data_IF_838338781332
#
_entry.id   IF_838338781332
#
_cell.length_a   1.000
_cell.length_b   1.000
_cell.length_c   1.000
_cell.angle_alpha   90.00
_cell.angle_beta   90.00
_cell.angle_gamma   90.00
#
_symmetry.space_group_name_H-M   'P 1'
#
loop_
_entity.id
_entity.type
_entity.pdbx_description
1 polymer ?
#
# COMPACT_ATOMS: atom_id res chain seq x y z
N UNK A 1 -14.19 -7.44 -24.42
CA UNK A 1 -13.71 -7.64 -25.48
C UNK A 1 -12.75 -6.42 -24.91
N UNK A 2 -11.63 -5.98 -25.60
CA UNK A 2 -11.04 -4.70 -25.56
C UNK A 2 -9.95 -4.91 -26.65
N UNK A 3 -9.88 -3.61 -27.21
CA UNK A 3 -9.02 -3.57 -28.51
C UNK A 3 -7.13 -3.15 -27.79
N UNK A 4 -6.86 -4.27 -28.57
CA UNK A 4 -5.15 -3.96 -28.14
C UNK A 4 -4.58 -3.10 -28.44
N UNK A 5 -4.22 -2.26 -28.57
CA UNK A 5 -3.15 -1.13 -29.67
C UNK A 5 -1.62 -1.75 -29.69
N UNK A 6 -0.82 -1.26 -30.97
CA UNK A 6 0.49 -1.46 -31.09
C UNK A 6 1.39 -1.18 -29.84
N UNK A 7 0.96 -0.32 -28.94
CA UNK A 7 2.31 -0.51 -27.75
C UNK A 7 2.15 -1.23 -26.60
N UNK A 8 0.50 -2.11 -26.89
CA UNK A 8 0.03 -2.99 -25.99
C UNK A 8 -0.83 -2.84 -25.30
N UNK A 9 -0.88 -1.70 -25.08
CA UNK A 9 -2.44 -0.59 -23.90
C UNK A 9 -4.00 -1.42 -24.38
N UNK A 10 -4.85 -1.45 -23.81
CA UNK A 10 -5.79 -1.95 -23.93
C UNK A 10 -7.31 -0.92 -23.88
N UNK A 11 -7.96 -0.58 -24.86
CA UNK A 11 -8.91 0.22 -24.70
C UNK A 11 -10.11 -0.26 -25.16
N UNK A 12 -11.15 0.22 -24.22
CA UNK A 12 -12.77 -0.81 -24.33
C UNK A 12 -13.06 -0.05 -26.09
N UNK A 13 -14.35 -1.03 -26.49
CA UNK A 13 -14.70 -0.77 -27.34
C UNK A 13 -16.07 -0.01 -26.95
N UNK A 14 -17.07 0.89 -28.01
CA UNK A 14 -18.00 0.94 -27.55
C UNK A 14 -19.00 0.25 -27.17
N UNK A 15 -20.29 0.26 -26.66
CA UNK A 15 -21.54 -0.67 -26.71
C UNK A 15 -22.30 -0.44 -28.02
N UNK A 16 -22.21 0.20 -28.50
CA UNK A 16 -22.55 0.10 -30.00
C UNK A 16 -22.19 -0.53 -30.81
N UNK A 17 -20.56 -1.01 -30.65
CA UNK A 17 -19.77 -1.81 -31.42
C UNK A 17 -20.74 -3.53 -31.89
N UNK A 18 -20.44 -3.83 -32.85
CA UNK A 18 -21.27 -5.19 -32.85
C UNK A 18 -20.10 -5.95 -33.54
N UNK A 19 -20.34 -7.32 -32.84
CA UNK A 19 -19.14 -8.52 -32.85
C UNK A 19 -19.98 -9.70 -33.81
N UNK A 20 -18.92 -10.36 -34.81
CA UNK A 20 -18.73 -11.98 -35.19
C UNK A 20 -17.97 -12.83 -34.18
N UNK A 21 -18.27 -13.48 -33.55
CA UNK A 21 -17.58 -14.50 -32.48
C UNK A 21 -17.81 -16.01 -32.66
N UNK A 22 -16.73 -17.03 -32.43
CA UNK A 22 -16.67 -18.03 -32.71
C UNK A 22 -15.91 -19.03 -32.23
N UNK A 23 -15.97 -19.66 -31.56
CA UNK A 23 -15.41 -21.25 -30.50
C UNK A 23 -14.88 -21.92 -31.75
N UNK A 24 -13.21 -21.60 -32.33
CA UNK A 24 -12.39 -22.87 -32.75
C UNK A 24 -11.88 -24.01 -32.42
N UNK A 25 -11.82 -24.27 -31.35
CA UNK A 25 -11.27 -25.20 -30.56
C UNK A 25 -11.56 -25.15 -29.16
N UNK A 26 -11.65 -26.13 -28.63
CA UNK A 26 -12.19 -26.16 -26.98
C UNK A 26 -13.29 -26.25 -26.62
N UNK A 27 -14.33 -26.80 -27.84
CA UNK A 27 -15.52 -26.71 -27.82
C UNK A 27 -16.43 -27.59 -26.78
N UNK A 28 -15.78 -28.66 -26.50
CA UNK A 28 -16.33 -29.35 -24.66
C UNK A 28 -16.03 -28.73 -23.50
N UNK A 29 -15.26 -27.84 -23.78
CA UNK A 29 -15.26 -27.12 -22.36
C UNK A 29 -15.79 -26.16 -21.53
N UNK A 30 -17.09 -25.93 -23.17
CA UNK A 30 -18.05 -24.57 -22.36
C UNK A 30 -18.66 -24.58 -24.16
N UNK A 31 -19.49 -22.99 -23.68
CA UNK A 31 -19.87 -22.21 -24.69
C UNK A 31 -20.00 -20.84 -24.64
N UNK A 32 -20.33 -20.10 -25.52
CA UNK A 32 -20.46 -18.52 -25.54
C UNK A 32 -21.74 -18.10 -25.18
N UNK A 33 -22.20 -17.32 -24.09
CA UNK A 33 -23.20 -17.24 -23.61
C UNK A 33 -23.78 -15.34 -23.87
N UNK A 34 -24.22 -14.90 -25.13
CA UNK A 34 -24.93 -13.74 -25.40
C UNK A 34 -26.36 -13.54 -25.36
N UNK A 35 -27.05 -12.74 -24.32
CA UNK A 35 -28.51 -11.99 -24.52
C UNK A 35 -29.18 -13.52 -23.75
N UNK A 36 -28.79 -14.50 -23.16
CA UNK A 36 -29.45 -15.51 -22.39
C UNK A 36 -28.76 -16.96 -23.33
N UNK A 37 -28.81 -16.66 -24.64
CA UNK A 37 -28.81 -18.13 -25.30
C UNK A 37 -27.06 -18.44 -25.51
N UNK A 38 -26.71 -19.78 -25.76
CA UNK A 38 -25.90 -20.12 -25.42
C UNK A 38 -25.28 -20.81 -26.57
N UNK A 39 -24.07 -20.54 -27.54
CA UNK A 39 -24.05 -21.29 -29.08
C UNK A 39 -21.96 -21.02 -28.83
N UNK A 40 -21.71 -21.90 -29.63
CA UNK A 40 -20.15 -21.92 -30.20
C UNK A 40 -20.26 -20.91 -30.97
N UNK A 41 -21.02 -19.72 -31.35
CA UNK A 41 -20.70 -19.30 -32.66
C UNK A 41 -22.13 -18.07 -32.40
N UNK A 42 -21.39 -16.56 -32.48
CA UNK A 42 -22.76 -15.40 -32.68
C UNK A 42 -22.28 -14.78 -33.83
N UNK A 43 -23.20 -14.04 -34.81
CA UNK A 43 -22.96 -13.73 -36.22
C UNK A 43 -23.14 -12.44 -35.79
N UNK A 44 -23.38 -11.63 -35.25
CA UNK A 44 -24.17 -9.81 -34.84
C UNK A 44 -24.36 -9.71 -33.72
N UNK A 45 -23.36 -9.53 -32.65
CA UNK A 45 -23.81 -9.19 -31.22
C UNK A 45 -22.78 -8.10 -30.86
N UNK A 46 -23.62 -7.53 -29.66
CA UNK A 46 -22.74 -6.58 -28.50
C UNK A 46 -22.39 -6.93 -27.35
N UNK A 47 -21.64 -6.23 -26.54
CA UNK A 47 -20.98 -6.21 -25.65
C UNK A 47 -22.22 -6.33 -24.26
N UNK A 48 -22.31 -7.38 -23.44
CA UNK A 48 -21.57 -8.06 -22.83
C UNK A 48 -21.57 -9.37 -23.19
N UNK A 49 -20.15 -10.33 -23.56
CA UNK A 49 -20.59 -11.75 -24.05
C UNK A 49 -19.59 -12.13 -23.21
N UNK A 50 -20.25 -13.79 -23.06
CA UNK A 50 -19.54 -14.60 -22.11
C UNK A 50 -19.21 -15.95 -22.25
N UNK A 51 -18.20 -16.20 -21.63
CA UNK A 51 -17.78 -18.01 -21.42
C UNK A 51 -18.35 -18.60 -20.52
N UNK A 52 -19.30 -19.79 -20.78
CA UNK A 52 -19.69 -19.96 -19.79
C UNK A 52 -19.11 -22.02 -19.65
N UNK A 53 -18.25 -21.94 -18.61
CA UNK A 53 -17.90 -23.37 -18.89
C UNK A 53 -18.46 -24.37 -18.78
N UNK A 54 -17.99 -25.61 -19.39
CA UNK A 54 -18.39 -26.93 -19.16
C UNK A 54 -19.03 -27.65 -17.42
N UNK A 55 -19.90 -27.93 -16.61
CA UNK A 55 -19.81 -28.23 -15.42
C UNK A 55 -18.74 -29.67 -14.80
N UNK A 56 -18.99 -30.46 -16.23
CA UNK A 56 -17.93 -31.66 -16.16
C UNK A 56 -16.77 -31.67 -16.37
N UNK A 57 -15.59 -30.75 -16.49
CA UNK A 57 -14.47 -30.75 -16.84
C UNK A 57 -13.74 -31.63 -15.50
N UNK A 58 -13.09 -32.35 -16.14
CA UNK A 58 -12.51 -33.62 -15.19
C UNK A 58 -10.65 -33.16 -15.03
N UNK A 59 -10.24 -32.08 -15.92
CA UNK A 59 -8.93 -31.80 -16.54
C UNK A 59 -8.70 -29.88 -17.07
N UNK A 60 -7.55 -29.65 -16.91
CA UNK A 60 -7.76 -28.02 -17.32
C UNK A 60 -7.40 -28.32 -19.37
N UNK A 61 -8.77 -27.35 -19.85
CA UNK A 61 -8.84 -27.73 -21.62
C UNK A 61 -8.71 -26.12 -22.02
N UNK A 62 -8.20 -25.93 -23.02
CA UNK A 62 -8.14 -24.40 -23.87
C UNK A 62 -8.87 -24.21 -24.72
N UNK A 63 -10.16 -23.00 -24.63
CA UNK A 63 -10.87 -22.62 -25.60
C UNK A 63 -10.13 -21.88 -26.42
N UNK A 64 -10.01 -21.94 -27.66
CA UNK A 64 -9.53 -20.69 -28.87
C UNK A 64 -10.87 -20.41 -29.60
N UNK A 65 -11.07 -18.85 -29.29
CA UNK A 65 -11.76 -18.07 -29.86
C UNK A 65 -11.83 -17.24 -30.65
N UNK A 66 -12.49 -17.16 -31.94
CA UNK A 66 -12.20 -15.68 -32.74
C UNK A 66 -12.99 -14.53 -32.61
N UNK A 67 -13.02 -13.46 -32.44
CA UNK A 67 -13.82 -12.27 -32.63
C UNK A 67 -12.96 -11.54 -34.08
N UNK A 68 -14.49 -11.11 -34.32
CA UNK A 68 -14.06 -10.21 -35.80
C UNK A 68 -15.11 -8.68 -35.30
N UNK A 69 -14.87 -7.60 -35.90
CA UNK A 69 -15.08 -6.19 -35.34
C UNK A 69 -16.23 -6.20 -36.15
N UNK A 70 -17.38 -5.96 -36.75
CA UNK A 70 -18.49 -5.37 -37.58
C UNK A 70 -18.40 -3.73 -37.76
N UNK A 71 -17.68 -3.56 -38.63
CA UNK A 71 -17.88 -1.97 -38.55
C UNK A 71 -19.12 -1.97 -39.35
N UNK A 72 -19.83 -0.66 -38.68
CA UNK A 72 -20.98 -0.24 -39.17
C UNK A 72 -20.24 0.70 -40.69
N UNK A 73 -20.77 -0.02 -41.74
CA UNK A 73 -19.95 0.93 -42.98
C UNK A 73 -20.60 2.00 -43.07
N UNK A 74 -19.41 2.70 -43.18
CA UNK A 74 -19.17 4.08 -44.11
C UNK A 74 -18.89 2.84 -45.43
N UNK A 75 -19.78 2.69 -46.19
CA UNK A 75 -19.30 2.47 -47.94
C UNK A 75 -18.41 1.49 -48.34
N UNK A 76 -19.14 -0.07 -48.90
CA UNK A 76 -18.43 -0.86 -49.49
C UNK A 76 -17.63 -0.52 -50.51
N UNK A 77 -17.16 -1.04 -50.98
CA UNK A 77 -16.43 -0.87 -52.23
C UNK A 77 -16.85 -2.02 -53.35
N UNK A 78 -17.53 -1.73 -53.93
CA UNK A 78 -18.25 -2.04 -55.17
C UNK A 78 -17.35 -2.82 -55.92
N UNK A 79 -17.26 -3.91 -56.21
CA UNK A 79 -16.67 -5.01 -57.29
C UNK A 79 -17.99 -4.48 -58.13
N UNK A 80 -17.58 -3.93 -59.24
CA UNK A 80 -18.09 -4.35 -60.59
C UNK A 80 -17.80 -5.25 -61.70
N UNK A 81 -18.68 -6.42 -61.48
CA UNK A 81 -18.60 -6.62 -63.40
C UNK A 81 -19.70 -7.66 -63.65
N UNK A 82 -20.52 -7.18 -64.66
CA UNK A 82 -21.53 -7.47 -65.20
C UNK A 82 -22.11 -8.88 -65.06
N UNK A 83 -23.07 -9.38 -65.23
CA UNK A 83 -24.64 -9.36 -65.75
C UNK A 83 -26.00 -9.62 -65.17
N UNK A 84 -26.66 -9.02 -64.88
CA UNK A 84 -28.54 -8.93 -64.76
C UNK A 84 -29.27 -10.06 -64.06
N UNK A 85 -29.66 -9.37 -62.97
CA UNK A 85 -31.13 -9.27 -62.81
C UNK A 85 -31.91 -10.24 -62.78
N UNK A 86 -32.57 -10.80 -61.45
CA UNK A 86 -33.74 -10.17 -61.13
C UNK A 86 -33.73 -9.25 -59.66
N UNK A 87 -33.92 -8.13 -59.61
CA UNK A 87 -34.71 -7.79 -58.48
C UNK A 87 -36.01 -8.51 -57.87
N UNK A 88 -35.87 -8.75 -56.45
CA UNK A 88 -37.01 -9.71 -55.49
C UNK A 88 -36.63 -8.77 -54.19
N UNK A 89 -37.19 -7.80 -53.91
CA UNK A 89 -37.19 -7.21 -52.52
C UNK A 89 -38.52 -8.08 -51.73
N UNK A 90 -38.13 -9.00 -50.98
CA UNK A 90 -39.02 -9.03 -49.80
C UNK A 90 -38.51 -11.03 -49.54
N UNK A 91 -38.45 -11.14 -48.65
CA UNK A 91 -38.36 -11.49 -47.00
C UNK A 91 -37.59 -11.70 -45.89
N UNK A 92 -37.69 -10.35 -44.53
CA UNK A 92 -37.26 -11.47 -43.18
C UNK A 92 -37.06 -12.49 -43.26
N UNK A 93 -35.97 -13.25 -43.22
CA UNK A 93 -35.23 -14.00 -42.12
C UNK A 93 -34.22 -13.68 -41.41
N UNK A 94 -34.08 -13.45 -40.42
CA UNK A 94 -33.64 -13.60 -39.11
C UNK A 94 -33.28 -15.23 -39.15
N UNK A 95 -31.97 -15.58 -38.99
CA UNK A 95 -31.88 -17.36 -38.19
C UNK A 95 -32.00 -16.77 -36.81
N UNK A 96 -33.08 -16.49 -36.39
CA UNK A 96 -33.52 -16.47 -35.21
C UNK A 96 -33.16 -18.43 -35.11
N UNK A 97 -32.50 -19.25 -34.86
CA UNK A 97 -32.82 -20.85 -34.81
C UNK A 97 -33.40 -20.71 -32.89
N UNK A 98 -34.50 -21.34 -33.09
CA UNK A 98 -35.96 -21.42 -31.99
C UNK A 98 -35.22 -22.05 -30.88
N UNK A 99 -35.37 -22.12 -29.46
CA UNK A 99 -35.08 -22.45 -28.84
C UNK A 99 -35.75 -23.93 -28.44
N UNK A 100 -35.02 -25.24 -27.94
CA UNK A 100 -35.50 -26.10 -27.56
C UNK A 100 -34.36 -27.05 -27.47
N UNK A 101 -34.48 -27.86 -26.16
CA UNK A 101 -34.69 -28.77 -25.67
C UNK A 101 -33.29 -29.66 -26.12
N UNK A 102 -32.56 -29.90 -24.47
CA UNK A 102 -31.76 -31.12 -24.72
C UNK A 102 -31.48 -31.99 -25.56
N UNK A 103 -30.57 -31.12 -25.87
CA UNK A 103 -28.72 -31.99 -26.86
C UNK A 103 -28.20 -30.68 -27.37
N UNK A 104 -27.07 -29.82 -26.52
CA UNK A 104 -26.01 -29.00 -26.87
C UNK A 104 -25.02 -29.87 -27.58
N UNK A 105 -25.02 -30.20 -28.62
CA UNK A 105 -24.04 -31.21 -29.83
C UNK A 105 -22.75 -30.30 -29.57
N UNK A 106 -21.88 -31.34 -28.83
CA UNK A 106 -20.09 -31.06 -29.01
C UNK A 106 -19.34 -30.52 -30.11
N UNK A 107 -19.67 -29.35 -30.80
CA UNK A 107 -19.04 -29.01 -32.21
C UNK A 107 -18.52 -27.68 -32.05
N UNK A 108 -17.45 -27.15 -32.43
CA UNK A 108 -16.91 -26.02 -32.41
C UNK A 108 -17.42 -25.11 -34.34
N UNK A 109 -17.22 -23.83 -34.38
CA UNK A 109 -18.10 -23.45 -35.25
C UNK A 109 -16.46 -23.97 -36.54
N UNK A 110 -17.36 -24.10 -37.37
CA UNK A 110 -16.99 -24.62 -38.64
C UNK A 110 -16.26 -24.08 -39.82
N UNK A 111 -16.92 -22.71 -39.54
CA UNK A 111 -17.03 -21.42 -40.63
C UNK A 111 -15.30 -20.62 -40.48
N UNK A 112 -15.01 -19.58 -41.21
CA UNK A 112 -14.12 -18.08 -40.76
C UNK A 112 -14.89 -17.24 -40.57
N UNK A 113 -14.19 -16.45 -39.37
CA UNK A 113 -14.57 -15.26 -39.27
C UNK A 113 -13.66 -14.46 -39.91
N UNK A 114 -13.88 -13.74 -41.45
CA UNK A 114 -12.85 -13.14 -42.09
C UNK A 114 -13.46 -11.65 -41.65
N UNK A 115 -13.20 -10.77 -40.84
CA UNK A 115 -13.46 -9.43 -40.91
C UNK A 115 -11.87 -8.42 -41.10
N UNK A 116 -11.90 -7.11 -41.34
CA UNK A 116 -10.45 -6.87 -41.57
C UNK A 116 -9.99 -6.18 -40.26
N UNK A 117 -10.41 -6.33 -39.13
CA UNK A 117 -10.23 -6.11 -38.01
C UNK A 117 -10.99 -7.50 -37.11
N UNK A 118 -10.25 -8.70 -36.94
CA UNK A 118 -10.09 -9.64 -36.39
C UNK A 118 -9.11 -10.09 -35.41
N UNK A 119 -9.05 -11.01 -33.90
CA UNK A 119 -8.36 -11.29 -33.23
C UNK A 119 -8.76 -13.29 -32.70
N UNK A 120 -7.48 -13.56 -32.21
CA UNK A 120 -7.66 -14.88 -31.61
C UNK A 120 -7.50 -14.61 -30.24
N UNK A 121 -8.49 -15.12 -29.19
CA UNK A 121 -7.89 -15.29 -28.05
C UNK A 121 -8.26 -16.60 -27.65
N UNK A 122 -7.31 -17.21 -26.21
CA UNK A 122 -7.24 -18.50 -25.48
C UNK A 122 -7.98 -18.04 -24.36
N UNK A 123 -9.07 -18.90 -24.17
CA UNK A 123 -9.67 -19.13 -22.62
C UNK A 123 -9.52 -20.34 -21.99
N UNK A 124 -8.39 -20.38 -20.90
CA UNK A 124 -7.95 -21.41 -20.33
C UNK A 124 -9.22 -22.02 -19.42
N UNK A 125 -9.61 -22.98 -19.15
CA UNK A 125 -11.39 -23.63 -18.36
C UNK A 125 -10.16 -25.00 -17.57
N UNK A 126 -9.98 -24.41 -16.15
CA UNK A 126 -9.65 -25.67 -15.78
C UNK A 126 -9.93 -25.84 -13.77
N UNK A 127 -9.72 -26.92 -13.15
CA UNK A 127 -9.32 -26.54 -11.79
C UNK A 127 -8.11 -26.00 -11.16
N UNK A 128 -7.92 -24.74 -12.23
CA UNK A 128 -6.35 -24.32 -11.77
C UNK A 128 -6.72 -22.91 -11.01
N UNK A 129 -5.70 -22.59 -10.01
CA UNK A 129 -6.09 -21.34 -9.23
C UNK A 129 -5.77 -20.34 -10.28
N UNK A 130 -6.25 -19.14 -9.82
CA UNK A 130 -6.68 -18.09 -10.98
C UNK A 130 -5.03 -17.19 -10.35
N UNK A 131 -4.28 -17.15 -9.62
CA UNK A 131 -3.01 -16.88 -8.83
C UNK A 131 -2.05 -18.54 -9.66
N UNK A 132 -0.60 -18.36 -9.86
CA UNK A 132 0.80 -18.96 -9.30
C UNK A 132 0.81 -19.57 -8.22
N UNK A 133 0.29 -20.91 -7.91
CA UNK A 133 0.98 -21.76 -6.49
C UNK A 133 2.15 -21.43 -5.87
N UNK A 134 2.80 -20.48 -5.80
CA UNK A 134 4.22 -19.79 -4.99
C UNK A 134 4.46 -20.38 -3.77
N UNK A 135 5.24 -21.85 -4.12
CA UNK A 135 6.08 -22.69 -3.39
C UNK A 135 6.63 -22.04 -1.91
N UNK A 136 6.42 -22.03 -0.59
CA UNK A 136 7.19 -21.83 0.55
C UNK A 136 9.06 -21.80 0.44
N UNK A 137 9.54 -20.98 0.16
CA UNK A 137 11.08 -20.64 0.39
C UNK A 137 11.78 -21.18 1.91
N UNK A 138 10.69 -20.66 2.69
CA UNK A 138 11.18 -21.51 4.30
C UNK A 138 9.67 -21.59 4.89
N UNK A 139 9.62 -22.37 5.39
CA UNK A 139 8.04 -23.06 6.08
C UNK A 139 8.05 -22.64 7.52
N UNK A 140 9.26 -21.57 8.17
CA UNK A 140 9.17 -21.29 9.70
C UNK A 140 8.36 -19.98 9.77
N UNK A 141 7.61 -19.28 10.86
CA UNK A 141 6.80 -18.26 11.02
C UNK A 141 7.86 -17.13 10.48
N UNK A 142 7.32 -16.11 9.88
CA UNK A 142 8.00 -14.88 9.29
C UNK A 142 8.66 -13.97 10.48
N UNK A 143 9.53 -13.66 10.56
CA UNK A 143 10.18 -12.31 11.23
C UNK A 143 10.11 -11.12 10.44
N UNK A 144 9.85 -10.17 11.61
CA UNK A 144 9.60 -8.84 10.77
C UNK A 144 10.87 -8.26 9.93
N UNK A 145 10.68 -7.35 9.29
CA UNK A 145 11.96 -6.79 8.50
C UNK A 145 11.88 -5.58 8.65
N UNK A 146 13.21 -5.35 9.47
CA UNK A 146 13.31 -3.43 9.68
C UNK A 146 13.43 -2.68 8.66
N UNK A 147 13.40 -3.04 7.63
CA UNK A 147 13.14 -1.80 6.56
C UNK A 147 11.95 -1.50 6.51
N UNK A 148 10.70 -1.90 7.11
CA UNK A 148 9.19 -1.63 7.20
C UNK A 148 9.41 -0.68 8.26
N UNK A 149 10.11 -0.20 8.78
CA UNK A 149 9.98 0.86 9.76
C UNK A 149 10.41 2.26 9.26
N UNK A 150 9.62 3.10 8.95
CA UNK A 150 9.82 4.67 8.12
C UNK A 150 10.00 5.78 9.42
N UNK A 151 11.45 5.93 9.41
CA UNK A 151 11.64 7.56 9.94
C UNK A 151 10.87 8.54 9.75
N UNK A 152 10.62 9.43 10.20
CA UNK A 152 9.90 10.83 9.38
C UNK A 152 10.38 12.13 10.79
N UNK A 153 10.65 13.50 9.93
CA UNK A 153 11.46 14.01 10.42
C UNK A 153 10.15 15.56 10.23
N UNK A 154 10.73 16.56 11.29
CA UNK A 154 9.56 17.95 11.45
C UNK A 154 9.81 18.47 9.60
N UNK A 155 8.76 19.22 9.51
CA UNK A 155 8.30 19.56 7.84
C UNK A 155 8.20 18.76 7.28
N UNK A 156 8.07 17.34 7.52
CA UNK A 156 7.62 16.52 6.41
C UNK A 156 5.97 16.56 6.59
N UNK A 157 5.57 17.71 5.53
CA UNK A 157 4.20 18.18 5.40
C UNK A 157 3.32 17.37 4.63
N UNK A 158 2.40 16.91 5.49
CA UNK A 158 1.89 15.88 4.56
C UNK A 158 0.66 16.07 4.25
N UNK A 159 -0.37 17.83 4.90
CA UNK A 159 -1.28 17.98 4.96
C UNK A 159 -1.27 19.95 5.02
N UNK A 160 -2.53 20.35 4.29
CA UNK A 160 -3.32 21.61 5.07
C UNK A 160 -3.89 21.86 6.49
N UNK A 161 -3.96 22.67 7.23
CA UNK A 161 -4.31 22.40 8.64
C UNK A 161 -5.49 21.67 8.43
N UNK A 162 -6.29 21.15 9.22
CA UNK A 162 -7.93 21.07 9.20
C UNK A 162 -8.72 21.88 10.09
N UNK A 163 -9.68 22.28 9.49
CA UNK A 163 -10.85 23.38 10.45
C UNK A 163 -11.26 22.74 12.10
N UNK A 164 -10.07 21.33 12.42
CA UNK A 164 -10.66 21.08 13.58
C UNK A 164 -8.94 19.97 14.16
N UNK A 165 -8.04 20.75 14.52
CA UNK A 165 -7.33 19.73 14.64
C UNK A 165 -7.34 19.23 15.79
N UNK A 166 -8.27 18.58 16.13
CA UNK A 166 -8.48 17.43 17.46
C UNK A 166 -8.96 16.19 16.84
N UNK A 167 -8.59 15.82 15.59
CA UNK A 167 -9.46 14.90 14.68
C UNK A 167 -8.44 13.30 14.53
N UNK A 168 -8.37 12.68 15.39
CA UNK A 168 -7.40 11.67 14.90
C UNK A 168 -6.81 11.30 13.65
N UNK A 169 -7.59 11.48 12.72
CA UNK A 169 -7.12 11.40 11.16
C UNK A 169 -6.64 12.18 10.35
N UNK A 170 -5.56 13.70 10.85
CA UNK A 170 -4.79 14.14 10.10
C UNK A 170 -3.81 14.23 10.73
N UNK A 171 -2.79 14.42 10.35
CA UNK A 171 -1.09 14.35 10.39
C UNK A 171 -0.68 15.56 10.54
N UNK A 172 -0.65 16.57 11.24
CA UNK A 172 0.01 17.38 12.03
C UNK A 172 1.60 17.99 12.03
N UNK A 173 2.24 18.79 12.27
CA UNK A 173 3.66 18.82 12.76
C UNK A 173 3.28 18.38 13.83
N UNK A 174 4.13 17.34 14.81
CA UNK A 174 4.26 16.69 15.82
C UNK A 174 4.30 17.90 17.07
N UNK A 175 4.47 19.42 16.73
CA UNK A 175 4.83 20.44 17.62
C UNK A 175 3.00 20.74 17.62
N UNK A 176 2.19 21.11 16.76
CA UNK A 176 0.92 21.33 16.46
C UNK A 176 -0.26 19.84 17.12
N UNK A 177 0.61 18.29 17.09
CA UNK A 177 -0.10 17.71 17.50
C UNK A 177 -0.41 17.60 19.64
N UNK A 178 0.69 18.07 20.33
CA UNK A 178 0.83 17.97 21.30
C UNK A 178 0.56 19.43 21.70
N UNK A 179 -0.76 20.28 21.65
CA UNK A 179 -0.86 21.54 21.89
C UNK A 179 -0.96 21.78 23.58
N UNK A 180 -0.45 21.16 24.41
CA UNK A 180 0.01 21.29 26.35
C UNK A 180 1.58 21.76 25.94
N UNK A 181 1.88 22.76 26.72
CA UNK A 181 2.65 23.41 27.43
C UNK A 181 4.11 22.99 27.75
N UNK A 182 4.74 23.62 26.92
CA UNK A 182 6.21 23.04 26.91
C UNK A 182 7.07 21.95 26.53
N UNK A 183 6.64 21.57 25.62
CA UNK A 183 7.75 20.14 25.36
C UNK A 183 8.37 20.71 23.97
N UNK A 184 9.87 20.16 24.34
CA UNK A 184 11.01 19.86 23.37
C UNK A 184 11.41 18.53 23.02
N UNK A 185 11.11 18.17 21.86
CA UNK A 185 11.39 17.49 20.77
C UNK A 185 10.33 16.48 21.05
N UNK A 186 9.75 15.56 20.10
CA UNK A 186 8.82 14.50 20.15
C UNK A 186 8.93 13.37 19.27
N UNK A 187 8.68 12.37 20.03
CA UNK A 187 8.73 10.85 18.95
C UNK A 187 8.03 10.21 19.27
N UNK A 188 7.01 10.13 18.23
CA UNK A 188 5.56 8.98 18.09
C UNK A 188 5.15 8.34 17.08
N UNK A 189 4.75 6.84 16.96
CA UNK A 189 4.47 6.07 15.96
C UNK A 189 2.81 6.90 15.12
N UNK A 190 2.86 6.63 14.15
CA UNK A 190 1.74 7.24 13.17
C UNK A 190 0.92 6.55 12.71
N UNK A 191 -0.78 6.54 13.52
CA UNK A 191 -1.73 5.78 12.04
C UNK A 191 -1.82 6.74 11.20
N UNK A 192 -2.65 6.15 10.44
CA UNK A 192 -2.79 6.79 8.66
C UNK A 192 -2.27 7.08 7.76
N UNK A 193 -0.79 7.00 7.24
CA UNK A 193 -0.35 7.30 6.58
C UNK A 193 -0.54 6.24 5.12
N UNK A 194 -1.21 7.25 3.58
CA UNK A 194 -1.04 6.95 2.35
C UNK A 194 0.61 7.15 1.93
N UNK A 195 1.44 5.80 0.90
CA UNK A 195 2.31 6.21 0.50
C UNK A 195 2.04 6.23 -0.73
N UNK A 196 2.06 7.79 -1.58
CA UNK A 196 1.86 7.91 -2.81
C UNK A 196 0.56 9.18 -3.32
N UNK A 197 0.68 10.06 -3.49
CA UNK A 197 0.71 11.45 -4.97
C UNK A 197 -0.21 11.70 -5.06
N UNK A 198 -1.65 11.77 -4.58
CA UNK A 198 -3.12 12.63 -4.85
C UNK A 198 -3.70 13.11 -3.78
N UNK A 199 -3.03 14.29 -3.25
CA UNK A 199 -3.35 14.78 -2.27
C UNK A 199 -4.66 15.72 -1.88
N UNK A 200 -5.59 15.14 -2.89
CA UNK A 200 -6.93 15.77 -2.85
C UNK A 200 -8.33 14.72 -2.27
N UNK A 201 -7.71 13.79 -1.36
CA UNK A 201 -8.88 12.72 -0.82
C UNK A 201 -8.63 12.27 0.14
N UNK A 202 -9.65 12.66 1.18
CA UNK A 202 -9.84 12.06 2.35
C UNK A 202 -9.51 10.50 2.32
N UNK A 203 -8.65 10.16 2.29
CA UNK A 203 -7.88 8.62 2.79
C UNK A 203 -8.68 8.10 3.95
N UNK A 204 -9.49 7.39 5.02
CA UNK A 204 -9.49 6.20 5.71
C UNK A 204 -8.41 5.52 5.59
N UNK A 205 -6.87 5.76 6.18
CA UNK A 205 -6.00 5.08 6.28
C UNK A 205 -5.40 3.93 7.38
N UNK A 206 -5.46 3.02 7.41
CA UNK A 206 -5.28 2.29 8.64
C UNK A 206 -3.76 1.44 8.11
N UNK A 207 -3.12 0.85 9.18
CA UNK A 207 -1.74 0.38 9.05
C UNK A 207 -1.88 -0.96 8.34
N UNK A 208 -2.99 -1.54 8.76
CA UNK A 208 -2.86 -2.53 7.73
C UNK A 208 -3.56 -2.91 6.27
N UNK A 209 -3.73 -1.37 5.97
CA UNK A 209 -4.00 -1.32 4.48
C UNK A 209 -3.12 -1.10 4.07
N UNK A 210 -1.83 -0.51 4.01
CA UNK A 210 -0.07 -0.84 3.71
C UNK A 210 0.38 -2.03 3.78
N UNK A 211 -0.56 -3.28 4.49
CA UNK A 211 0.43 -4.71 4.11
C UNK A 211 -0.26 -4.75 2.83
N UNK A 212 0.45 -5.42 2.23
CA UNK A 212 0.91 -6.77 0.98
C UNK A 212 0.95 -7.92 1.33
N UNK A 213 -0.28 -8.74 1.69
CA UNK A 213 -0.59 -9.96 2.78
C UNK A 213 -0.62 -11.01 0.83
N UNK A 214 0.76 -11.83 1.20
CA UNK A 214 0.51 -12.68 0.10
C UNK A 214 0.58 -14.59 1.13
N UNK A 215 0.27 -15.69 0.44
CA UNK A 215 0.56 -16.84 0.56
C UNK A 215 1.70 -17.12 -0.06
N UNK A 216 1.86 -18.48 0.67
CA UNK A 216 3.18 -19.86 -0.26
C UNK A 216 2.64 -20.93 0.64
N UNK A 217 2.59 -21.74 -0.23
CA UNK A 217 2.40 -23.20 -0.33
C UNK A 217 3.19 -24.32 0.65
N UNK A 218 3.01 -24.51 1.90
CA UNK A 218 3.55 -25.66 2.46
C UNK A 218 3.61 -26.95 2.00
N UNK A 219 4.50 -27.66 1.02
CA UNK A 219 4.19 -29.04 0.60
C UNK A 219 4.33 -30.10 1.50
N UNK A 220 5.36 -30.09 2.23
CA UNK A 220 5.08 -30.66 3.31
C UNK A 220 3.87 -31.19 4.37
N UNK A 221 3.52 -29.77 5.22
CA UNK A 221 2.35 -30.08 6.14
C UNK A 221 1.24 -29.97 5.36
N UNK A 222 1.00 -29.73 3.65
CA UNK A 222 -0.36 -29.36 2.67
C UNK A 222 -0.94 -28.13 3.60
N UNK A 223 -0.63 -27.02 3.55
CA UNK A 223 -0.91 -26.16 4.22
C UNK A 223 -0.33 -24.36 3.54
N UNK A 224 -1.66 -23.35 3.88
CA UNK A 224 -1.17 -21.99 3.26
C UNK A 224 -0.11 -21.18 4.41
N UNK A 225 1.10 -20.53 4.22
CA UNK A 225 1.58 -19.78 5.07
C UNK A 225 1.25 -18.05 4.90
N UNK A 226 0.53 -17.95 5.44
CA UNK A 226 0.41 -15.85 4.96
C UNK A 226 2.08 -15.47 5.77
N UNK A 227 2.39 -14.59 4.29
CA UNK A 227 2.94 -14.16 4.58
C UNK A 227 3.25 -12.43 3.98
N UNK A 228 3.78 -11.62 4.62
CA UNK A 228 3.83 -10.14 4.11
C UNK A 228 4.74 -9.32 3.42
N UNK A 229 4.64 -9.31 2.63
CA UNK A 229 5.86 -8.65 1.48
C UNK A 229 6.61 -7.19 1.95
N UNK A 230 5.60 -6.66 2.59
CA UNK A 230 5.25 -4.76 2.98
C UNK A 230 4.36 -4.89 3.85
N UNK A 231 4.77 -4.12 5.25
CA UNK A 231 4.02 -3.68 6.02
C UNK A 231 5.17 -1.93 6.68
N UNK A 232 4.33 -0.76 6.20
CA UNK A 232 4.44 0.35 6.49
C UNK A 232 4.28 0.91 8.28
N UNK A 233 5.08 1.01 8.73
CA UNK A 233 5.09 1.19 9.89
C UNK A 233 5.72 2.74 10.17
N UNK A 234 5.44 4.24 10.31
CA UNK A 234 5.93 5.25 9.74
C UNK A 234 6.11 5.52 11.86
N UNK A 235 7.32 6.06 12.07
CA UNK A 235 7.90 6.40 13.30
C UNK A 235 8.18 7.93 13.03
N UNK A 236 7.30 8.79 13.46
CA UNK A 236 7.87 10.47 13.76
C UNK A 236 8.91 10.58 14.75
N UNK A 237 9.75 11.39 14.31
CA UNK A 237 10.57 11.92 15.34
C UNK A 237 11.44 13.57 15.20
N UNK A 238 11.31 14.27 15.61
CA UNK A 238 11.08 16.15 15.50
C UNK A 238 11.79 16.34 16.83
N UNK A 239 11.50 17.93 16.53
CA UNK A 239 11.95 18.97 17.20
C UNK A 239 11.70 20.39 17.44
N UNK A 240 10.83 20.26 18.41
CA UNK A 240 10.21 21.85 18.70
C UNK A 240 10.35 22.50 19.79
N UNK A 241 10.94 23.90 19.30
CA UNK A 241 11.81 24.68 19.65
C UNK A 241 11.05 26.30 20.03
N UNK A 242 9.79 25.76 20.63
CA UNK A 242 9.11 27.15 20.88
C UNK A 242 10.00 28.15 21.52
N UNK A 243 9.94 29.58 21.67
CA UNK A 243 9.99 30.33 22.49
C UNK A 243 11.75 30.33 23.16
N UNK A 244 12.82 29.51 21.93
CA UNK A 244 13.79 29.67 22.27
C UNK A 244 14.61 29.93 21.21
N UNK A 245 15.62 30.57 21.35
CA UNK A 245 16.89 30.48 19.86
C UNK A 245 17.27 29.53 20.14
N UNK A 246 17.18 28.60 18.37
CA UNK A 246 17.69 27.54 18.46
C UNK A 246 18.99 27.94 17.52
N UNK A 247 20.51 27.09 18.33
CA UNK A 247 22.09 27.63 18.20
C UNK A 247 21.98 25.87 17.16
N UNK A 248 21.23 25.43 16.59
CA UNK A 248 21.42 23.98 16.22
C UNK A 248 22.45 23.23 17.07
N UNK A 249 23.63 23.17 16.29
CA UNK A 249 24.82 22.21 16.54
C UNK A 249 25.77 22.85 17.42
N UNK A 250 25.87 24.32 17.73
CA UNK A 250 26.83 25.34 17.69
C UNK A 250 27.98 25.49 16.44
N UNK A 251 27.67 25.12 15.31
CA UNK A 251 28.67 25.60 14.16
C UNK A 251 28.61 26.79 13.50
N UNK A 252 26.88 27.56 13.40
CA UNK A 252 26.91 28.50 12.84
C UNK A 252 27.19 29.92 13.68
N UNK A 253 28.51 30.24 13.08
CA UNK A 253 28.83 31.26 14.05
C UNK A 253 28.23 32.44 13.46
N UNK A 254 27.34 32.21 12.30
CA UNK A 254 26.50 34.04 12.12
C UNK A 254 25.16 33.87 13.46
N UNK A 255 24.70 32.97 13.27
CA UNK A 255 23.57 32.59 14.60
C UNK A 255 24.30 32.99 16.25
N UNK A 256 25.37 32.42 16.33
CA UNK A 256 26.11 32.84 17.32
C UNK A 256 26.55 33.67 18.08
N UNK A 257 26.98 35.50 16.62
CA UNK A 257 26.91 36.45 16.75
C UNK A 257 25.99 37.21 16.73
N UNK A 258 24.68 36.84 16.25
CA UNK A 258 23.82 38.05 15.93
C UNK A 258 22.99 37.45 17.38
N UNK A 259 23.25 36.30 17.77
CA UNK A 259 22.09 35.72 19.21
C UNK A 259 23.12 35.99 21.14
N UNK A 260 24.35 36.16 20.80
CA UNK A 260 25.24 36.08 21.75
C UNK A 260 25.95 37.50 21.76
N UNK A 261 25.69 38.25 22.24
CA UNK A 261 26.71 39.48 21.66
C UNK A 261 27.64 40.31 22.84
N UNK A 262 27.63 39.58 24.07
CA UNK A 262 27.55 39.81 25.66
C UNK A 262 28.08 38.66 26.02
N UNK A 263 29.57 39.32 27.49
CA UNK A 263 29.24 37.51 28.24
C UNK A 263 28.69 37.87 29.28
N UNK A 264 27.73 38.64 29.51
CA UNK A 264 26.16 38.07 29.88
C UNK A 264 25.09 36.76 29.22
N UNK A 265 24.76 37.37 27.68
CA UNK A 265 24.56 36.39 26.97
C UNK A 265 25.02 34.85 27.09
N UNK A 266 26.49 35.37 26.64
CA UNK A 266 27.38 33.76 27.09
C UNK A 266 26.84 33.12 28.14
N UNK A 267 27.04 33.54 29.44
CA UNK A 267 26.98 32.94 30.85
C UNK A 267 25.67 32.11 30.81
N UNK A 268 24.18 32.96 29.81
CA UNK A 268 23.13 32.48 30.23
C UNK A 268 23.01 31.05 28.90
N UNK A 269 23.81 30.87 27.66
CA UNK A 269 24.25 30.10 27.32
C UNK A 269 24.31 29.13 27.64
N UNK A 270 25.68 28.99 27.98
CA UNK A 270 26.01 27.94 29.07
C UNK A 270 25.30 27.27 30.43
N UNK A 271 24.44 28.10 30.38
CA UNK A 271 23.53 27.68 31.66
C UNK A 271 22.77 26.90 31.32
N UNK A 272 22.00 27.27 30.22
CA UNK A 272 21.29 26.34 29.06
C UNK A 272 22.05 25.36 28.92
N UNK A 273 22.94 25.72 27.94
CA UNK A 273 23.81 24.17 27.89
C UNK A 273 24.11 23.11 29.03
N UNK A 274 24.13 23.61 30.16
CA UNK A 274 24.50 22.77 31.03
C UNK A 274 22.94 22.43 31.60
N UNK A 275 21.79 22.89 31.61
CA UNK A 275 20.43 22.07 31.56
C UNK A 275 20.18 21.06 30.70
N UNK A 276 20.35 21.23 29.62
CA UNK A 276 20.03 20.74 28.14
C UNK A 276 21.37 19.21 28.27
N UNK A 277 22.09 19.59 28.23
CA UNK A 277 23.23 18.21 28.68
C UNK A 277 22.83 17.39 29.90
N UNK A 278 22.22 17.66 31.04
CA UNK A 278 21.65 16.96 31.72
C UNK A 278 19.99 16.66 32.31
N UNK A 279 19.59 17.31 30.96
CA UNK A 279 18.25 17.09 30.55
C UNK A 279 17.30 17.10 31.52
N UNK A 280 15.88 17.95 30.98
CA UNK A 280 14.75 17.92 31.83
C UNK A 280 14.10 16.72 32.81
N UNK A 281 14.46 15.87 32.73
CA UNK A 281 14.03 14.66 33.86
C UNK A 281 14.60 14.56 35.00
N UNK A 282 16.03 14.80 34.72
CA UNK A 282 17.31 15.19 35.43
C UNK A 282 16.57 16.63 37.01
N UNK A 283 16.23 16.97 36.37
CA UNK A 283 16.35 18.63 36.97
C UNK A 283 14.97 18.93 36.98
N UNK A 284 13.65 18.27 37.45
CA UNK A 284 12.35 18.59 37.60
C UNK A 284 12.32 20.19 38.11
N UNK A 285 11.31 20.75 37.72
CA UNK A 285 10.99 22.35 37.94
C UNK A 285 12.22 23.67 36.86
N UNK A 286 13.74 22.86 36.95
CA UNK A 286 13.98 23.84 36.09
C UNK A 286 13.70 23.73 34.47
N UNK A 287 13.96 24.79 34.14
CA UNK A 287 13.99 25.13 32.69
C UNK A 287 15.35 26.47 31.91
N UNK A 288 15.39 25.98 30.71
CA UNK A 288 16.77 26.75 30.26
C UNK A 288 16.04 28.41 29.82
N UNK A 289 16.89 29.31 29.72
CA UNK A 289 16.40 30.62 29.89
C UNK A 289 15.94 31.38 28.47
N UNK A 290 16.88 31.27 27.26
CA UNK A 290 16.97 31.73 26.35
C UNK A 290 17.35 30.65 25.13
N UNK A 291 18.17 29.95 25.48
CA UNK A 291 18.59 28.95 24.11
C UNK A 291 18.28 27.76 24.05
N UNK A 292 18.14 27.23 22.62
CA UNK A 292 18.01 25.72 22.51
C UNK A 292 19.04 24.98 21.29
N UNK A 293 19.15 23.63 21.27
CA UNK A 293 19.96 23.17 20.63
C UNK A 293 19.28 22.03 19.92
N UNK A 294 18.80 22.20 18.46
CA UNK A 294 18.33 21.24 17.98
C UNK A 294 19.02 19.61 17.39
N UNK A 295 20.14 20.05 17.38
CA UNK A 295 21.17 18.66 17.26
C UNK A 295 21.26 17.86 18.38
N UNK A 296 20.99 18.46 19.79
CA UNK A 296 20.99 17.30 20.80
C UNK A 296 19.27 16.77 21.00
N UNK A 297 18.99 18.04 21.05
CA UNK A 297 16.96 17.44 20.92
C UNK A 297 17.02 16.36 20.07
N UNK A 298 17.44 16.44 18.69
CA UNK A 298 16.83 15.39 17.81
C UNK A 298 17.84 14.22 18.03
N UNK A 299 19.02 13.99 19.20
CA UNK A 299 19.81 13.17 19.35
C UNK A 299 18.78 11.90 19.95
N UNK A 300 18.21 12.93 21.58
CA UNK A 300 17.39 13.06 22.47
C UNK A 300 16.37 11.80 21.53
N UNK A 301 15.48 12.56 20.63
CA UNK A 301 14.56 12.20 20.32
C UNK A 301 14.59 10.54 19.22
N UNK A 302 15.91 10.54 18.84
CA UNK A 302 16.54 9.58 18.05
C UNK A 302 16.38 8.31 18.85
N UNK A 303 16.80 8.76 20.26
CA UNK A 303 17.05 7.67 21.08
C UNK A 303 15.56 7.01 21.38
N UNK A 304 14.56 8.18 21.68
CA UNK A 304 12.80 6.99 21.33
C UNK A 304 12.68 6.33 20.36
N UNK A 305 12.91 6.75 19.26
CA UNK A 305 12.81 6.43 17.89
C UNK A 305 13.19 4.30 18.23
N UNK A 306 14.56 4.83 18.26
CA UNK A 306 14.82 3.10 18.81
C UNK A 306 14.37 2.26 19.64
N UNK A 307 14.14 2.84 20.67
CA UNK A 307 13.14 1.83 21.98
C UNK A 307 11.90 1.65 20.98
N UNK A 308 10.94 2.43 20.17
CA UNK A 308 9.85 2.41 20.06
C UNK A 308 9.89 1.58 18.52
N UNK A 309 11.01 1.38 17.57
CA UNK A 309 11.50 0.41 16.84
C UNK A 309 12.28 -0.80 17.03
N UNK A 310 12.51 -1.21 18.59
CA UNK A 310 12.53 -2.25 19.11
C UNK A 310 11.31 -3.19 19.44
N UNK A 311 10.98 -2.23 20.18
CA UNK A 311 9.45 -3.15 20.35
C UNK A 311 8.19 -3.31 19.20
N UNK A 312 8.28 -2.25 17.96
CA UNK A 312 7.34 -2.70 16.98
C UNK A 312 8.16 -3.70 16.49
N UNK A 313 9.28 -4.25 16.42
CA UNK A 313 9.97 -5.28 15.87
C UNK A 313 9.63 -6.85 16.84
N UNK A 314 9.80 -6.39 18.43
CA UNK A 314 9.41 -7.28 19.41
C UNK A 314 8.19 -7.76 18.87
N UNK A 315 6.93 -6.93 19.01
CA UNK A 315 5.66 -7.11 18.73
C UNK A 315 5.04 -7.51 17.92
N UNK A 316 5.62 -7.28 16.56
CA UNK A 316 5.42 -7.80 14.87
C UNK A 316 5.95 -9.57 15.24
N UNK A 317 7.39 -9.63 15.71
CA UNK A 317 7.40 -11.15 15.62
C UNK A 317 6.16 -11.79 16.10
N UNK A 318 5.95 -11.56 17.55
CA UNK A 318 5.54 -11.96 18.50
C UNK A 318 3.92 -12.66 17.52
N UNK A 319 3.56 -11.54 16.83
CA UNK A 319 2.12 -11.31 16.41
C UNK A 319 2.57 -12.29 14.82
N UNK A 320 3.53 -12.65 14.33
CA UNK A 320 3.82 -13.24 13.10
C UNK A 320 4.25 -15.18 13.82
N UNK A 321 4.55 -15.58 14.96
CA UNK A 321 4.61 -16.11 15.66
C UNK A 321 3.26 -17.00 15.96
N UNK A 322 1.96 -15.95 16.44
CA UNK A 322 1.04 -16.33 17.01
C UNK A 322 -0.01 -16.72 15.15
N UNK A 323 0.36 -15.97 14.65
CA UNK A 323 -0.14 -15.89 13.22
C UNK A 323 -0.28 -17.97 12.90
N UNK A 324 1.10 -17.61 12.81
CA UNK A 324 1.73 -18.96 12.27
C UNK A 324 1.54 -20.46 12.85
N UNK A 325 1.60 -19.85 14.32
CA UNK A 325 0.75 -21.26 15.27
C UNK A 325 -0.60 -21.25 14.76
N UNK A 326 -2.00 -20.60 15.06
CA UNK A 326 -2.91 -20.10 15.57
C UNK A 326 -3.98 -20.43 13.90
N UNK A 327 -2.95 -19.65 13.16
CA UNK A 327 -4.47 -19.65 11.76
C UNK A 327 -4.00 -20.76 10.49
N UNK A 328 -4.07 -21.95 10.66
CA UNK A 328 -3.83 -22.98 9.79
C UNK A 328 -5.03 -22.94 8.37
N UNK A 329 -4.50 -22.83 7.63
CA UNK A 329 -4.91 -23.45 6.27
C UNK A 329 -4.97 -24.13 5.35
N UNK A 330 -5.45 -25.71 5.41
CA UNK A 330 -5.29 -26.55 5.05
C UNK A 330 -5.55 -26.39 3.03
N UNK A 331 -4.84 -26.94 2.62
CA UNK A 331 -5.20 -26.70 0.89
C UNK A 331 -6.22 -28.00 0.64
N UNK A 332 -6.85 -28.73 1.60
CA UNK A 332 -8.19 -29.36 1.36
C UNK A 332 -8.78 -28.92 1.68
N UNK A 333 -9.22 -27.60 2.56
CA UNK A 333 -10.04 -26.88 2.40
C UNK A 333 -10.45 -25.47 1.73
N UNK A 334 -8.94 -25.19 1.54
CA UNK A 334 -8.78 -23.95 0.37
C UNK A 334 -8.02 -24.54 -0.35
N UNK A 335 -8.67 -25.03 -1.94
CA UNK A 335 -7.63 -25.37 -2.93
C UNK A 335 -6.89 -24.48 -3.04
N UNK A 336 -6.90 -23.23 -3.48
CA UNK A 336 -6.52 -21.83 -4.13
C UNK A 336 -6.07 -21.01 -3.33
N UNK A 337 -5.17 -20.24 -2.67
CA UNK A 337 -5.20 -19.30 -1.96
C UNK A 337 -6.01 -17.80 -1.98
N UNK A 338 -6.27 -17.38 -2.78
CA UNK A 338 -7.43 -16.74 -3.31
C UNK A 338 -8.08 -17.50 -2.81
N UNK A 339 -8.63 -18.44 -2.16
CA UNK A 339 -9.77 -18.86 -1.43
C UNK A 339 -9.43 -18.88 0.33
N UNK A 340 -8.44 -18.72 0.86
CA UNK A 340 -7.82 -18.29 1.92
C UNK A 340 -8.28 -17.14 2.00
N UNK A 341 -7.85 -15.82 1.33
CA UNK A 341 -7.56 -14.35 1.18
C UNK A 341 -9.12 -14.15 1.28
N UNK A 342 -9.66 -14.59 0.24
CA UNK A 342 -11.43 -13.70 -0.10
C UNK A 342 -12.26 -14.62 1.65
N UNK A 343 -11.72 -15.37 2.04
CA UNK A 343 -12.78 -15.60 3.68
C UNK A 343 -11.58 -15.07 4.42
N UNK A 344 -10.33 -14.40 4.63
CA UNK A 344 -10.24 -14.24 5.98
C UNK A 344 -8.94 -12.98 6.14
N UNK A 345 -8.75 -12.22 4.61
CA UNK A 345 -7.78 -11.38 4.40
C UNK A 345 -8.11 -10.02 5.25
N UNK A 346 -9.96 -9.86 5.53
CA UNK A 346 -10.09 -8.64 6.17
C UNK A 346 -9.96 -9.16 8.18
N UNK A 347 -10.00 -10.20 8.59
CA UNK A 347 -10.02 -10.59 9.92
C UNK A 347 -8.46 -10.45 9.74
N UNK A 348 -7.20 -11.12 9.27
CA UNK A 348 -5.98 -10.89 9.13
C UNK A 348 -5.69 -9.56 9.22
N UNK A 349 -6.16 -8.36 8.29
CA UNK A 349 -6.12 -6.85 8.40
C UNK A 349 -6.32 -6.33 9.46
N UNK A 350 -7.50 -7.14 10.43
CA UNK A 350 -7.68 -6.45 11.33
C UNK A 350 -6.82 -6.37 12.90
N UNK A 351 -6.54 -8.26 12.40
CA UNK A 351 -5.50 -8.47 13.68
C UNK A 351 -4.07 -7.19 13.34
N UNK A 352 -3.90 -7.61 12.11
CA UNK A 352 -2.48 -6.57 11.66
C UNK A 352 -2.69 -4.84 12.58
N UNK A 353 -4.04 -4.84 12.22
CA UNK A 353 -4.36 -3.18 12.70
C UNK A 353 -4.22 -3.00 14.27
N UNK A 354 -4.51 -4.14 14.85
CA UNK A 354 -4.56 -4.52 16.51
C UNK A 354 -3.22 -4.53 16.93
N UNK A 355 -2.28 -4.87 16.21
CA UNK A 355 -0.83 -5.42 16.76
C UNK A 355 0.06 -4.09 16.69
N UNK A 356 -0.79 -2.93 15.35
CA UNK A 356 0.31 -1.59 15.34
C UNK A 356 -0.62 -0.88 16.44
N UNK A 357 -1.65 -0.89 16.91
CA UNK A 357 -2.39 -0.55 18.06
C UNK A 357 -1.76 -0.36 19.10
N UNK A 358 -1.47 -1.52 19.57
CA UNK A 358 -0.55 -2.36 20.66
C UNK A 358 0.68 -1.28 20.96
N UNK A 359 1.68 -1.13 19.91
CA UNK A 359 2.62 -0.59 19.60
C UNK A 359 2.38 1.21 19.88
N UNK A 360 1.41 1.77 19.59
CA UNK A 360 1.06 2.97 19.89
C UNK A 360 1.08 3.34 21.57
N UNK A 361 -0.02 2.32 22.17
CA UNK A 361 -0.26 2.32 23.51
C UNK A 361 0.88 2.13 24.40
N UNK A 362 2.17 1.44 24.26
CA UNK A 362 2.74 1.05 24.79
C UNK A 362 3.90 2.74 25.71
N UNK A 363 3.71 3.68 25.30
CA UNK A 363 4.31 4.38 26.46
C UNK A 363 3.08 4.81 27.66
N UNK A 364 1.92 5.18 26.72
CA UNK A 364 1.19 5.57 27.57
C UNK A 364 0.68 4.05 29.14
N UNK A 365 1.55 2.91 28.72
CA UNK A 365 1.51 1.84 29.46
C UNK A 365 2.76 1.76 30.18
N UNK A 366 3.16 2.21 29.97
CA UNK A 366 4.27 2.81 31.17
C UNK A 366 3.96 3.33 32.53
N UNK A 367 4.68 2.62 33.66
CA UNK A 367 4.20 3.26 34.76
C UNK A 367 5.04 4.87 34.82
N UNK A 368 4.81 5.69 35.61
CA UNK A 368 5.67 7.05 36.00
C UNK A 368 6.88 6.92 36.00
N UNK A 369 7.23 5.62 36.53
CA UNK A 369 9.31 5.50 37.05
C UNK A 369 9.84 4.95 35.43
N UNK A 370 9.36 3.68 34.85
CA UNK A 370 9.72 3.75 33.36
C UNK A 370 9.39 4.38 32.57
N UNK A 371 8.72 5.78 32.47
CA UNK A 371 9.10 6.91 32.03
C UNK A 371 9.81 7.64 32.16
N UNK A 372 9.83 8.06 33.15
CA UNK A 372 11.27 9.06 33.89
C UNK A 372 12.36 7.95 33.27
N UNK A 373 12.83 7.09 33.75
CA UNK A 373 14.00 6.20 33.35
C UNK A 373 13.94 6.25 31.88
N UNK A 374 13.43 6.00 30.85
CA UNK A 374 13.15 5.83 29.47
C UNK A 374 13.84 7.16 28.93
N UNK A 375 13.34 8.39 29.90
CA UNK A 375 14.15 10.04 29.07
C UNK A 375 14.98 10.18 30.06
N UNK A 376 15.70 9.40 31.26
CA UNK A 376 16.78 9.42 31.60
C UNK A 376 17.93 8.76 30.56
N UNK A 377 17.46 7.81 30.10
CA UNK A 377 18.98 7.19 29.14
C UNK A 377 18.69 7.76 27.93
N UNK A 378 16.93 8.55 27.64
CA UNK A 378 17.64 9.31 25.93
C UNK A 378 18.44 10.54 26.38
N UNK A 379 18.08 10.79 27.84
CA UNK A 379 19.33 12.63 28.02
C UNK A 379 20.29 11.77 28.38
N UNK A 380 20.97 10.52 28.54
CA UNK A 380 22.49 10.08 28.81
C UNK A 380 22.85 9.40 27.37
N UNK A 381 22.07 9.01 26.55
CA UNK A 381 22.80 9.04 25.14
C UNK A 381 22.50 10.36 23.75
N UNK A 382 21.76 11.81 24.38
CA UNK A 382 22.31 12.59 23.92
C UNK A 382 23.33 13.21 24.44
N UNK A 383 23.56 12.93 25.73
CA UNK A 383 24.92 14.14 26.34
C UNK A 383 25.87 14.08 25.75
N UNK A 384 26.20 13.30 24.87
CA UNK A 384 27.86 13.11 24.05
C UNK A 384 27.80 14.40 22.81
N UNK A 385 26.12 14.74 22.45
CA UNK A 385 26.08 15.78 21.47
C UNK A 385 26.46 17.19 22.25
N UNK A 386 25.73 17.27 23.31
CA UNK A 386 25.37 18.35 23.97
C UNK A 386 27.27 18.96 24.10
N UNK A 387 28.24 17.98 25.07
CA UNK A 387 29.69 18.06 24.98
C UNK A 387 29.91 18.30 23.87
N UNK A 388 30.20 18.19 22.49
CA UNK A 388 30.63 18.25 21.71
C UNK A 388 30.05 19.76 21.26
N UNK A 389 28.94 20.28 21.24
CA UNK A 389 28.15 21.43 21.33
C UNK A 389 28.94 22.53 21.78
N UNK A 390 28.95 22.12 23.39
CA UNK A 390 30.04 23.06 24.03
C UNK A 390 31.24 23.26 23.59
N UNK A 391 31.80 22.01 23.36
CA UNK A 391 33.04 22.27 22.85
C UNK A 391 33.31 23.65 21.74
N UNK A 392 32.50 23.15 20.61
CA UNK A 392 32.25 24.50 19.74
C UNK A 392 31.83 25.57 20.27
N UNK A 393 30.94 25.89 21.29
CA UNK A 393 30.22 27.56 21.73
C UNK A 393 31.99 27.69 22.38
N UNK A 394 32.70 26.57 23.07
CA UNK A 394 33.96 27.65 23.74
C UNK A 394 34.79 27.94 22.92
N UNK A 395 34.96 27.18 22.03
CA UNK A 395 36.15 27.14 20.90
C UNK A 395 35.71 28.85 20.36
N UNK A 396 34.47 28.86 19.76
CA UNK A 396 33.69 30.36 19.43
C UNK A 396 34.03 31.46 20.00
N UNK A 397 33.93 31.79 21.35
CA UNK A 397 34.13 32.38 22.28
C UNK A 397 35.29 32.83 22.56
N UNK A 398 36.63 31.87 22.25
CA UNK A 398 37.89 32.83 22.63
C UNK A 398 38.24 33.78 21.76
N UNK A 399 37.65 33.90 20.25
CA UNK A 399 37.78 34.69 19.12
C UNK A 399 36.98 36.06 19.70
N UNK A 400 36.53 35.71 20.59
CA UNK A 400 35.49 37.20 20.77
C UNK A 400 35.73 38.24 21.34
N UNK A 401 35.94 39.36 21.27
CA UNK A 401 36.24 40.97 21.98
C UNK A 401 35.02 41.60 22.88
N UNK A 402 33.62 40.32 22.64
CA UNK A 402 32.60 40.76 23.25
C UNK A 402 32.60 40.82 24.91
#
# INVERSE_FOLDING_TARGET
>A
MKKRNSDGTLEDFSEWDSFEIGMLEGCDAGQILVGGALAPYFGEVNQPIYFVAASDLTETDTVKVRVGLIESSASRPVQTNKEREIITLRKNKTPQQKPLGENTATYCFIGEIDWPKMGDGFVVVGDECDEEIVVCNNTHPQTFNPFWIEKYKNFSYFSLEPNNPSSLSYIVTGCQLKRNSDVQGITFIIPGMPLEKEFSKNYAWTPSSSAIINLCFNEIEQRWIIRFDELRIPIFSSACIEGYINLGDGTDTTKLNSNVQSMSDYAILLKDLDYWEKGPYSQPGKKPQKYAFESGILKHENKHFLIDSAHVLFTFNKFFLDLFNNWIFDKSQYYCPEDVLSSKEKSIRIFTSNAVSNCFERYHNLTDWEKKNEELDCDLYASPEYFKIRTRIKNWATNKSW
#
